data_IF_650712008385
#
_entry.id   IF_650712008385
#
_cell.length_a   1.000
_cell.length_b   1.000
_cell.length_c   1.000
_cell.angle_alpha   90.00
_cell.angle_beta   90.00
_cell.angle_gamma   90.00
#
_symmetry.space_group_name_H-M   'P 1'
#
loop_
_entity.id
_entity.type
_entity.pdbx_description
1 polymer ?
#
# COMPACT_ATOMS: atom_id res chain seq x y z
N UNK A 1 -13.07 4.17 -18.50
CA UNK A 1 -11.79 4.81 -16.75
C UNK A 1 -12.45 5.59 -16.68
N UNK A 2 -12.40 7.26 -16.95
CA UNK A 2 -12.80 8.14 -16.65
C UNK A 2 -14.45 7.94 -15.51
N UNK A 3 -15.33 6.69 -16.27
CA UNK A 3 -16.32 6.77 -15.19
C UNK A 3 -15.82 5.79 -14.42
N UNK A 4 -15.09 4.67 -14.23
CA UNK A 4 -14.29 3.89 -13.41
C UNK A 4 -13.74 4.82 -12.02
N UNK A 5 -13.14 5.38 -12.84
CA UNK A 5 -12.25 6.39 -11.82
C UNK A 5 -12.92 7.34 -10.74
N UNK A 6 -14.13 7.97 -10.97
CA UNK A 6 -14.50 8.97 -10.45
C UNK A 6 -15.77 7.99 -9.45
N UNK A 7 -16.05 6.53 -10.08
CA UNK A 7 -16.96 6.04 -9.35
C UNK A 7 -16.24 5.56 -8.04
N UNK A 8 -15.04 4.94 -8.37
CA UNK A 8 -14.52 4.24 -7.31
C UNK A 8 -13.47 4.83 -6.84
N UNK A 9 -13.02 5.89 -6.43
CA UNK A 9 -11.93 6.69 -6.18
C UNK A 9 -10.79 6.07 -6.27
N UNK A 10 -10.29 6.15 -7.58
CA UNK A 10 -8.78 5.13 -7.73
C UNK A 10 -8.10 5.91 -8.94
N UNK A 11 -6.78 6.41 -8.81
CA UNK A 11 -6.25 7.18 -9.58
C UNK A 11 -6.29 6.26 -11.09
N UNK A 12 -5.92 7.48 -11.91
CA UNK A 12 -6.33 7.01 -13.40
C UNK A 12 -5.05 6.59 -13.88
N UNK A 13 -4.41 5.47 -14.36
CA UNK A 13 -3.38 4.83 -14.93
C UNK A 13 -3.04 5.69 -16.21
N UNK A 14 -4.00 5.71 -17.25
CA UNK A 14 -3.38 7.02 -18.09
C UNK A 14 -3.39 7.89 -18.17
N UNK A 15 -2.34 8.55 -19.05
CA UNK A 15 -3.00 10.59 -18.83
C UNK A 15 -3.65 10.83 -19.50
N UNK A 16 -3.84 10.39 -20.58
CA UNK A 16 -4.81 11.34 -20.97
C UNK A 16 -6.57 11.20 -20.28
N UNK A 17 -6.43 10.01 -19.51
CA UNK A 17 -7.55 10.33 -18.36
C UNK A 17 -7.60 11.21 -17.31
N UNK A 18 -6.36 10.98 -16.72
CA UNK A 18 -6.11 11.67 -15.46
C UNK A 18 -5.80 13.70 -16.04
N UNK A 19 -5.62 13.72 -17.32
CA UNK A 19 -6.22 15.30 -17.81
C UNK A 19 -7.64 15.11 -17.91
N UNK A 20 -7.87 14.72 -18.64
CA UNK A 20 -9.78 14.70 -18.35
C UNK A 20 -10.32 14.92 -17.35
N UNK A 21 -9.49 14.41 -15.98
CA UNK A 21 -10.45 14.42 -14.69
C UNK A 21 -9.68 15.64 -13.84
N UNK A 22 -8.86 16.37 -14.43
CA UNK A 22 -8.14 17.69 -13.85
C UNK A 22 -7.31 17.13 -12.33
N UNK A 23 -6.95 15.90 -12.34
CA UNK A 23 -6.26 15.19 -11.10
C UNK A 23 -5.15 16.53 -10.20
N UNK A 24 -4.81 17.17 -11.13
CA UNK A 24 -3.42 18.27 -10.55
C UNK A 24 -4.21 19.18 -9.54
N UNK A 25 -5.42 19.56 -10.24
CA UNK A 25 -6.19 20.89 -9.40
C UNK A 25 -7.22 20.36 -8.58
N UNK A 26 -7.47 19.17 -8.07
CA UNK A 26 -8.30 18.46 -6.85
C UNK A 26 -7.07 18.46 -6.07
N UNK A 27 -7.82 18.79 -4.45
CA UNK A 27 -6.79 18.75 -3.66
C UNK A 27 -6.38 17.75 -3.04
N UNK A 28 -7.67 17.10 -3.01
CA UNK A 28 -7.46 15.12 -2.36
C UNK A 28 -6.87 14.29 -3.38
N UNK A 29 -6.93 14.82 -4.77
CA UNK A 29 -6.73 13.77 -6.25
C UNK A 29 -5.03 14.18 -5.73
N UNK A 30 -4.55 15.37 -5.79
CA UNK A 30 -3.44 16.26 -5.66
C UNK A 30 -2.23 15.12 -4.99
N UNK A 31 -2.64 15.02 -3.98
CA UNK A 31 -1.98 14.28 -2.79
C UNK A 31 -1.63 13.17 -3.10
N UNK A 32 -2.65 12.45 -3.54
CA UNK A 32 -2.60 10.91 -3.58
C UNK A 32 -1.58 10.85 -5.08
N UNK A 33 -1.39 12.09 -6.38
CA UNK A 33 -0.59 11.87 -7.60
C UNK A 33 0.69 12.09 -7.06
N UNK A 34 1.23 12.85 -6.10
CA UNK A 34 2.38 13.19 -5.73
C UNK A 34 3.27 11.89 -4.47
N UNK A 35 2.31 11.40 -4.08
CA UNK A 35 2.37 9.95 -3.58
C UNK A 35 3.41 9.21 -4.95
N UNK A 36 2.67 9.07 -5.98
CA UNK A 36 3.62 8.14 -6.79
C UNK A 36 4.89 8.40 -7.00
N UNK A 37 5.65 9.66 -6.62
CA UNK A 37 7.21 9.96 -6.84
C UNK A 37 8.05 9.01 -5.72
N UNK A 38 7.46 8.74 -4.69
CA UNK A 38 8.35 7.92 -3.64
C UNK A 38 7.29 6.49 -3.59
N UNK A 39 6.36 6.18 -4.12
CA UNK A 39 5.83 5.01 -4.03
C UNK A 39 6.33 3.91 -4.51
N UNK A 40 6.72 2.53 -3.86
CA UNK A 40 7.15 1.73 -4.74
C UNK A 40 6.51 0.46 -4.75
N UNK A 41 6.35 0.26 -6.04
CA UNK A 41 5.10 -1.06 -6.83
C UNK A 41 5.01 -2.07 -6.15
N UNK A 42 3.44 -3.00 -6.12
CA UNK A 42 3.93 -4.30 -5.36
C UNK A 42 3.88 -4.98 -6.08
N UNK A 43 4.87 -6.24 -6.08
CA UNK A 43 5.46 -7.11 -6.11
C UNK A 43 4.71 -8.04 -6.68
N UNK A 44 4.79 -8.93 -7.85
CA UNK A 44 3.43 -9.45 -8.45
C UNK A 44 3.72 -10.97 -7.91
N UNK A 45 4.61 -11.04 -7.35
CA UNK A 45 4.86 -12.35 -6.86
C UNK A 45 4.59 -12.80 -5.40
N UNK A 46 4.94 -14.24 -4.84
CA UNK A 46 4.21 -14.29 -3.81
C UNK A 46 4.90 -13.58 -2.54
N UNK A 47 6.06 -13.19 -2.00
CA UNK A 47 7.19 -12.91 -1.51
C UNK A 47 6.42 -11.47 -0.84
N UNK A 48 5.92 -10.45 -1.67
CA UNK A 48 5.19 -9.46 -0.98
C UNK A 48 4.45 -9.55 0.26
N UNK A 49 3.17 -10.64 -0.74
CA UNK A 49 2.06 -11.24 0.24
C UNK A 49 2.50 -12.07 1.23
N UNK A 50 3.29 -12.95 1.53
CA UNK A 50 3.87 -13.59 2.29
C UNK A 50 4.62 -12.62 3.50
N UNK A 51 5.31 -11.48 3.32
CA UNK A 51 5.80 -10.48 4.15
C UNK A 51 4.58 -9.57 4.67
N UNK A 52 3.81 -9.23 3.51
CA UNK A 52 2.26 -8.23 4.22
C UNK A 52 1.28 -9.50 5.16
N UNK A 53 1.42 -10.43 5.04
CA UNK A 53 0.16 -11.15 6.01
C UNK A 53 1.49 -11.60 7.35
N UNK A 54 2.75 -11.59 7.11
CA UNK A 54 3.58 -11.62 8.32
C UNK A 54 3.42 -10.72 9.40
N UNK A 55 3.63 -9.11 8.74
CA UNK A 55 3.27 -8.09 9.19
C UNK A 55 2.39 -7.77 10.16
N UNK A 56 1.23 -8.24 9.27
CA UNK A 56 -0.60 -8.00 9.47
C UNK A 56 -0.96 -9.03 10.82
N UNK A 57 0.04 -10.02 10.95
CA UNK A 57 -0.54 -10.91 12.20
C UNK A 57 0.44 -10.10 13.49
N UNK A 58 1.69 -9.39 13.40
CA UNK A 58 2.48 -9.10 14.54
C UNK A 58 2.38 -7.33 14.80
N UNK A 59 1.82 -7.17 13.40
CA UNK A 59 1.89 -5.47 13.79
C UNK A 59 0.91 -4.55 14.92
N UNK A 60 -0.62 -5.31 14.65
CA UNK A 60 -1.43 -5.15 15.83
C UNK A 60 -0.89 -5.06 17.35
N UNK A 61 -0.42 -6.49 17.53
CA UNK A 61 0.57 -6.59 18.94
C UNK A 61 1.17 -5.18 19.47
N UNK A 62 2.21 -4.59 18.60
CA UNK A 62 2.99 -3.63 18.88
C UNK A 62 2.12 -2.34 18.96
N UNK A 63 1.10 -2.33 18.48
CA UNK A 63 0.50 -0.58 18.52
C UNK A 63 -0.39 -1.30 19.79
N UNK A 64 -0.79 -2.04 20.32
CA UNK A 64 -1.60 -2.97 21.57
C UNK A 64 -0.70 -2.58 23.03
N UNK A 65 0.63 -2.58 22.51
CA UNK A 65 1.83 -2.72 23.66
C UNK A 65 1.85 -3.97 24.07
N UNK A 66 1.43 -5.36 23.86
CA UNK A 66 1.53 -6.66 23.69
C UNK A 66 3.20 -6.45 23.72
N UNK A 67 3.53 -6.26 22.58
CA UNK A 67 5.19 -6.48 22.22
C UNK A 67 5.31 -5.57 21.96
N UNK A 68 7.07 -5.36 22.19
CA UNK A 68 7.82 -4.03 21.18
C UNK A 68 7.65 -3.59 19.97
N UNK A 69 8.05 -2.77 18.82
CA UNK A 69 7.73 -3.09 17.77
C UNK A 69 8.84 -3.65 17.20
N UNK A 70 9.69 -4.12 18.31
CA UNK A 70 11.24 -5.04 17.67
C UNK A 70 11.05 -6.36 17.80
N UNK A 71 10.32 -6.28 18.87
CA UNK A 71 9.94 -7.65 19.07
C UNK A 71 8.58 -8.32 17.97
N UNK A 72 7.89 -7.75 17.71
CA UNK A 72 7.24 -7.79 16.51
C UNK A 72 7.16 -8.07 15.29
N UNK A 73 8.48 -7.22 14.73
CA UNK A 73 8.93 -7.24 13.41
C UNK A 73 9.92 -8.84 13.57
N UNK A 74 10.61 -9.01 14.49
CA UNK A 74 11.46 -10.60 14.99
C UNK A 74 10.48 -11.47 14.46
N UNK A 75 9.21 -11.36 14.77
CA UNK A 75 8.35 -12.29 15.06
C UNK A 75 7.78 -12.40 13.40
N UNK A 76 7.44 -11.42 13.00
CA UNK A 76 6.78 -11.67 11.90
C UNK A 76 8.65 -11.96 10.86
N UNK A 77 9.37 -11.62 10.82
CA UNK A 77 10.61 -11.82 9.79
C UNK A 77 10.72 -13.78 10.43
N UNK A 78 10.70 -14.73 11.66
CA UNK A 78 10.57 -15.71 11.66
C UNK A 78 9.66 -16.51 10.69
N UNK A 79 8.52 -15.47 11.02
CA UNK A 79 6.83 -16.33 9.73
C UNK A 79 7.56 -16.28 8.63
N UNK A 80 7.78 -15.16 7.84
CA UNK A 80 8.67 -14.69 7.04
C UNK A 80 9.54 -16.52 6.32
N UNK A 81 10.49 -16.17 7.46
CA UNK A 81 11.47 -16.86 7.17
C UNK A 81 11.15 -18.67 6.85
N UNK A 82 10.09 -18.94 7.81
CA UNK A 82 9.25 -20.32 7.96
C UNK A 82 8.23 -20.34 6.87
N UNK A 83 7.95 -19.78 5.92
CA UNK A 83 6.97 -19.70 4.91
C UNK A 83 6.61 -20.29 3.51
N UNK A 84 8.53 -21.45 3.60
CA UNK A 84 8.42 -22.35 2.77
C UNK A 84 7.70 -23.60 2.40
#
# INVERSE_FOLDING_TARGET
MTTWCSGAGCLPSRPDVAEAMDVESDPVWKVHSEMTSIAIPWQLEDTCSIINSACQNFLPLAVSGELSAQEAMQQANSEIANAD
#
